data_IF_268158881652
#
_entry.id   IF_268158881652
#
_cell.length_a   1.000
_cell.length_b   1.000
_cell.length_c   1.000
_cell.angle_alpha   90.00
_cell.angle_beta   90.00
_cell.angle_gamma   90.00
#
_symmetry.space_group_name_H-M   'P 1'
#
loop_
_entity.id
_entity.type
_entity.pdbx_description
1 polymer ?
#
# COMPACT_ATOMS: atom_id res chain seq x y z
N UNK A 1 -11.03 5.69 21.69
CA UNK A 1 -11.59 5.85 20.29
C UNK A 1 -10.32 5.23 19.19
N UNK A 2 -10.95 4.19 18.95
CA UNK A 2 -10.11 3.36 17.64
C UNK A 2 -9.71 4.62 16.50
N UNK A 3 -8.49 4.62 16.92
CA UNK A 3 -7.96 5.62 15.05
C UNK A 3 -8.20 4.60 13.84
N UNK A 4 -9.22 4.57 12.92
CA UNK A 4 -9.43 4.10 12.20
C UNK A 4 -7.96 3.62 11.08
N UNK A 5 -8.23 2.50 10.35
CA UNK A 5 -6.54 1.98 9.65
C UNK A 5 -7.10 2.75 8.21
N UNK A 6 -5.63 3.68 7.56
CA UNK A 6 -5.80 4.35 6.33
C UNK A 6 -4.25 3.27 5.75
N UNK A 7 -5.59 3.19 4.61
CA UNK A 7 -4.58 2.55 3.55
C UNK A 7 -4.45 3.11 2.21
N UNK A 8 -3.36 2.63 1.79
CA UNK A 8 -2.65 3.91 0.38
C UNK A 8 -2.43 1.99 -0.34
N UNK A 9 -3.07 2.87 -1.71
CA UNK A 9 -2.77 1.60 -3.00
C UNK A 9 -1.89 2.32 -3.93
N UNK A 10 -1.06 1.31 -4.83
CA UNK A 10 -0.17 1.68 -6.60
C UNK A 10 -0.53 0.80 -6.96
N UNK A 11 -1.83 0.76 -7.92
CA UNK A 11 -2.35 -0.29 -8.75
C UNK A 11 -1.66 -0.46 -10.20
N UNK A 12 -1.34 -1.22 -10.95
CA UNK A 12 -0.19 -1.69 -11.77
C UNK A 12 -1.33 -2.44 -12.65
N UNK A 13 -2.13 -1.76 -13.59
CA UNK A 13 -3.28 -2.45 -14.76
C UNK A 13 -2.61 -3.07 -15.87
N UNK A 14 -2.72 -4.49 -16.20
CA UNK A 14 -2.05 -5.36 -17.01
C UNK A 14 -2.61 -6.42 -17.70
N UNK A 15 -3.85 -6.44 -19.22
CA UNK A 15 -4.17 -6.96 -19.69
C UNK A 15 -5.48 -8.14 -18.63
N UNK A 16 -6.07 -7.14 -18.08
CA UNK A 16 -7.17 -7.37 -17.51
C UNK A 16 -6.87 -7.91 -16.08
N UNK A 17 -5.61 -8.02 -15.54
CA UNK A 17 -5.56 -8.37 -14.36
C UNK A 17 -4.36 -6.87 -13.81
N UNK A 18 -4.48 -6.98 -12.54
CA UNK A 18 -4.25 -5.93 -12.07
C UNK A 18 -3.01 -5.92 -10.37
N UNK A 19 -2.18 -5.56 -10.54
CA UNK A 19 -1.05 -5.76 -9.48
C UNK A 19 -1.14 -4.46 -8.44
N UNK A 20 -1.70 -4.60 -7.34
CA UNK A 20 -1.41 -3.77 -6.38
C UNK A 20 -0.55 -3.97 -5.47
N UNK A 21 -0.08 -3.36 -5.35
CA UNK A 21 1.08 -2.14 -4.34
C UNK A 21 0.07 -1.45 -3.12
N UNK A 22 0.26 -2.52 -1.82
CA UNK A 22 -0.60 -1.68 -1.19
C UNK A 22 0.34 -2.05 0.28
N UNK A 23 -0.03 -0.56 1.09
CA UNK A 23 0.85 -0.50 2.51
C UNK A 23 -0.26 0.37 3.19
N UNK A 24 -0.58 0.26 4.78
CA UNK A 24 -1.54 0.35 5.64
C UNK A 24 -0.83 0.92 7.18
N UNK A 25 -1.35 1.84 7.63
CA UNK A 25 -1.17 2.59 8.99
C UNK A 25 -2.39 2.16 10.11
N UNK A 26 -2.02 1.27 10.99
CA UNK A 26 -2.95 1.28 12.39
C UNK A 26 -2.04 2.11 13.06
N UNK A 27 -2.68 3.13 13.69
CA UNK A 27 -2.30 4.14 14.73
C UNK A 27 -2.73 3.47 16.26
N UNK A 28 -3.82 2.76 16.09
CA UNK A 28 -3.62 2.39 17.38
C UNK A 28 -2.51 1.28 17.95
N UNK A 29 -2.21 0.31 16.67
CA UNK A 29 -1.35 -0.68 17.11
C UNK A 29 0.15 0.08 16.81
N UNK A 30 0.22 1.05 16.26
CA UNK A 30 1.81 1.71 15.67
C UNK A 30 2.44 0.43 14.32
N UNK A 31 1.70 0.33 13.81
CA UNK A 31 2.15 -0.63 12.47
C UNK A 31 1.87 -0.13 11.36
N UNK A 32 3.14 -0.21 10.48
CA UNK A 32 2.74 -0.30 9.00
C UNK A 32 3.07 -1.43 8.36
N UNK A 33 2.07 -1.92 7.57
CA UNK A 33 1.98 -2.77 6.90
C UNK A 33 2.42 -2.91 5.53
N UNK A 34 2.98 -3.68 4.58
CA UNK A 34 2.98 -3.89 3.08
C UNK A 34 2.52 -4.82 2.48
N UNK A 35 1.99 -4.84 1.41
CA UNK A 35 1.82 -6.10 0.79
C UNK A 35 1.70 -6.11 -0.49
N UNK A 36 2.26 -7.12 -1.93
CA UNK A 36 2.13 -6.89 -3.20
C UNK A 36 1.47 -8.34 -3.65
N UNK A 37 0.70 -7.90 -4.41
CA UNK A 37 -0.34 -8.96 -4.96
C UNK A 37 -1.34 -8.74 -6.14
N UNK A 38 -1.32 -9.93 -6.85
CA UNK A 38 -2.09 -10.04 -7.69
C UNK A 38 -3.73 -10.13 -7.83
N UNK A 39 -4.31 -9.49 -8.09
CA UNK A 39 -5.86 -8.68 -8.14
C UNK A 39 -6.83 -9.72 -9.48
N UNK A 40 -7.59 -9.48 -9.27
CA UNK A 40 -8.64 -10.01 -10.62
C UNK A 40 -9.76 -8.99 -10.66
N UNK A 41 -10.27 -8.41 -11.58
CA UNK A 41 -11.15 -7.59 -12.43
C UNK A 41 -12.02 -7.11 -11.23
N UNK A 42 -12.81 -7.94 -10.05
CA UNK A 42 -13.43 -7.34 -9.20
C UNK A 42 -12.55 -6.92 -7.71
N UNK A 43 -11.30 -7.50 -7.43
CA UNK A 43 -10.82 -6.85 -6.78
C UNK A 43 -10.68 -7.67 -5.30
N UNK A 44 -10.97 -8.87 -5.96
CA UNK A 44 -11.63 -9.92 -4.67
C UNK A 44 -10.26 -9.31 -3.47
N UNK A 45 -8.97 -9.57 -3.78
CA UNK A 45 -7.46 -9.51 -2.81
C UNK A 45 -7.77 -8.32 -1.72
N UNK A 46 -8.20 -7.29 -2.61
CA UNK A 46 -7.94 -5.97 -1.96
C UNK A 46 -9.45 -5.29 -0.91
N UNK A 47 -10.78 -5.73 -1.83
CA UNK A 47 -11.68 -6.17 -0.72
C UNK A 47 -11.62 -6.92 0.53
N UNK A 48 -11.13 -8.14 0.98
CA UNK A 48 -10.92 -9.19 1.64
C UNK A 48 -9.82 -8.51 2.63
N UNK A 49 -8.82 -7.61 1.67
CA UNK A 49 -7.58 -6.58 2.66
C UNK A 49 -8.43 -5.17 3.78
N UNK A 50 -9.35 -5.02 2.81
CA UNK A 50 -9.81 -3.54 3.52
C UNK A 50 -10.89 -4.03 4.28
N UNK A 51 -11.46 -4.86 4.46
CA UNK A 51 -12.39 -5.25 5.15
C UNK A 51 -11.89 -5.98 6.58
N UNK A 52 -10.86 -6.83 6.38
CA UNK A 52 -9.80 -7.36 7.96
C UNK A 52 -9.03 -6.57 8.15
N UNK A 53 -8.51 -5.54 7.77
CA UNK A 53 -7.77 -4.48 8.07
C UNK A 53 -9.18 -3.04 8.99
N UNK A 54 -10.51 -3.44 8.88
CA UNK A 54 -11.23 -2.45 9.16
C UNK A 54 -10.68 -1.11 8.81
N UNK A 55 -10.30 -0.79 7.16
CA UNK A 55 -10.16 0.47 6.99
C UNK A 55 -11.22 1.56 6.18
N UNK A 56 -10.85 2.53 6.69
CA UNK A 56 -11.77 3.79 6.40
C UNK A 56 -11.05 4.62 5.18
N UNK A 57 -10.03 4.06 5.24
CA UNK A 57 -10.23 5.44 3.85
C UNK A 57 -8.76 4.81 2.90
N UNK A 58 -8.84 5.36 1.58
CA UNK A 58 -7.93 4.34 0.78
C UNK A 58 -7.03 5.43 -0.25
N UNK A 59 -6.06 5.96 -0.16
CA UNK A 59 -5.71 7.05 -1.00
C UNK A 59 -4.49 5.80 -2.16
N UNK A 60 -5.06 6.74 -3.20
CA UNK A 60 -4.43 6.12 -4.55
C UNK A 60 -4.11 7.06 -5.58
N UNK A 61 -3.23 6.97 -6.52
CA UNK A 61 -2.76 7.62 -7.86
C UNK A 61 -4.15 7.81 -8.78
N UNK A 62 -4.41 9.36 -8.91
CA UNK A 62 -5.58 9.52 -9.91
C UNK A 62 -5.47 9.19 -11.20
N UNK A 63 -6.01 8.01 -11.73
CA UNK A 63 -6.16 7.87 -13.11
C UNK A 63 -6.83 8.52 -13.73
N UNK A 64 -6.71 9.44 -15.00
CA UNK A 64 -8.18 10.25 -15.67
C UNK A 64 -8.77 9.35 -16.55
N UNK A 65 -9.49 8.54 -15.40
CA UNK A 65 -10.96 8.11 -15.94
C UNK A 65 -10.97 7.41 -17.32
N UNK A 66 -10.77 6.63 -17.78
CA UNK A 66 -11.01 6.52 -18.84
C UNK A 66 -10.70 4.46 -19.45
N UNK A 67 -10.56 3.75 -18.23
CA UNK A 67 -10.65 2.32 -18.35
C UNK A 67 -11.40 1.76 -17.29
N UNK A 68 -12.14 0.76 -18.19
CA UNK A 68 -12.83 -0.33 -17.06
C UNK A 68 -12.43 -0.44 -15.87
N UNK A 69 -11.01 -1.13 -16.15
CA UNK A 69 -10.53 -1.37 -14.65
C UNK A 69 -10.22 -0.33 -13.61
N UNK A 70 -10.06 1.07 -14.05
CA UNK A 70 -10.24 1.90 -13.64
C UNK A 70 -11.62 2.09 -12.49
N UNK A 71 -12.79 2.11 -12.83
CA UNK A 71 -14.07 1.93 -12.57
C UNK A 71 -14.21 0.45 -11.77
N UNK A 72 -13.78 -0.35 -11.93
CA UNK A 72 -14.47 -1.43 -10.81
C UNK A 72 -13.23 -1.51 -9.39
N UNK A 73 -12.17 -0.58 -9.80
CA UNK A 73 -11.37 -0.43 -8.32
C UNK A 73 -12.65 0.47 -7.87
N UNK A 74 -12.99 2.04 -8.46
CA UNK A 74 -13.76 2.34 -7.43
C UNK A 74 -15.27 1.77 -7.48
N UNK A 75 -15.41 1.13 -7.78
CA UNK A 75 -17.11 0.09 -7.25
C UNK A 75 -16.40 -0.81 -6.46
N UNK A 76 -15.39 -1.36 -5.80
CA UNK A 76 -14.65 -2.13 -5.03
C UNK A 76 -14.77 -1.54 -3.68
N UNK A 77 -13.69 -0.46 -3.95
CA UNK A 77 -13.84 0.62 -2.70
C UNK A 77 -14.85 1.13 -2.03
N UNK A 78 -16.30 1.33 -2.96
CA UNK A 78 -17.69 1.52 -2.53
C UNK A 78 -18.09 0.88 -1.73
N UNK A 79 -17.91 -0.71 -2.30
CA UNK A 79 -18.61 -1.87 -1.76
C UNK A 79 -17.78 -2.07 -0.31
N UNK A 80 -16.48 -1.73 -0.08
CA UNK A 80 -15.91 -1.71 1.65
C UNK A 80 -16.62 -0.38 2.27
N UNK A 81 -17.33 0.41 1.79
CA UNK A 81 -17.57 1.97 2.58
C UNK A 81 -16.14 2.48 2.87
N UNK A 82 -15.04 2.51 2.07
CA UNK A 82 -13.97 3.14 2.33
C UNK A 82 -14.15 4.45 1.32
N UNK A 83 -13.58 5.44 2.03
CA UNK A 83 -13.40 7.00 1.61
C UNK A 83 -12.25 6.74 0.70
N UNK A 84 -12.47 7.74 -0.64
CA UNK A 84 -11.61 7.75 -1.53
C UNK A 84 -10.67 8.64 -1.97
N UNK A 85 -9.32 8.58 -1.57
CA UNK A 85 -9.04 10.27 -1.67
C UNK A 85 -7.67 10.12 -2.44
N UNK A 86 -8.27 10.67 -3.45
CA UNK A 86 -7.09 10.43 -4.97
C UNK A 86 -5.88 11.34 -5.02
N UNK A 87 -4.88 11.36 -4.97
CA UNK A 87 -3.38 11.67 -4.93
C UNK A 87 -2.84 12.34 -6.75
N UNK A 88 -2.12 12.73 -6.90
CA UNK A 88 -0.95 12.94 -8.42
C UNK A 88 -0.22 11.82 -8.16
N UNK A 89 -0.25 10.75 -9.23
CA UNK A 89 0.85 10.03 -9.33
C UNK A 89 3.00 10.59 -9.12
N UNK A 90 2.93 11.69 -8.95
CA UNK A 90 4.50 11.85 -8.74
C UNK A 90 4.34 12.01 -7.04
N UNK A 91 3.40 12.16 -6.58
CA UNK A 91 3.49 11.86 -5.15
C UNK A 91 3.53 10.69 -4.10
N UNK A 92 3.32 9.76 -4.92
CA UNK A 92 3.90 8.52 -5.17
C UNK A 92 5.50 8.38 -5.28
N UNK A 93 5.94 9.05 -5.32
CA UNK A 93 7.55 9.10 -6.07
C UNK A 93 8.26 10.22 -5.20
N UNK A 94 9.42 10.19 -5.25
CA UNK A 94 10.60 10.88 -4.93
C UNK A 94 10.82 11.15 -2.96
N UNK A 95 9.31 10.45 -2.17
CA UNK A 95 10.02 10.10 -0.95
C UNK A 95 11.42 9.57 -0.27
N UNK A 96 12.32 9.77 0.67
CA UNK A 96 13.55 9.41 1.20
C UNK A 96 12.89 8.66 2.28
N UNK A 97 11.97 7.13 1.62
CA UNK A 97 11.90 6.33 2.84
C UNK A 97 12.40 5.78 3.60
N UNK A 98 13.84 5.63 3.57
CA UNK A 98 15.09 5.54 4.26
C UNK A 98 15.39 6.59 5.63
N UNK A 99 15.24 7.61 5.49
CA UNK A 99 15.39 8.78 6.32
C UNK A 99 14.26 8.56 7.22
N UNK A 100 12.79 8.39 6.46
CA UNK A 100 11.42 8.58 6.99
C UNK A 100 11.45 6.94 8.18
N UNK A 101 11.70 6.02 7.68
CA UNK A 101 11.22 4.70 8.45
C UNK A 101 12.37 4.74 9.79
N UNK A 102 13.68 5.15 9.47
CA UNK A 102 14.63 5.42 10.11
C UNK A 102 13.86 6.33 11.41
N UNK A 103 13.83 7.16 11.34
CA UNK A 103 13.11 7.80 12.43
C UNK A 103 11.96 7.19 13.25
N UNK A 104 11.01 6.66 12.27
CA UNK A 104 9.70 6.12 13.04
C UNK A 104 9.46 4.62 13.35
N UNK A 105 10.13 4.08 12.68
CA UNK A 105 9.91 2.32 13.28
C UNK A 105 11.34 2.01 14.13
N UNK A 106 10.92 1.13 15.27
CA UNK A 106 11.69 0.25 16.14
C UNK A 106 12.98 -0.16 15.80
N UNK A 107 13.99 0.06 16.82
CA UNK A 107 15.09 -0.91 16.21
C UNK A 107 15.99 -0.39 14.74
N UNK A 108 16.47 -1.22 14.12
CA UNK A 108 17.60 -1.25 12.77
C UNK A 108 17.25 -1.24 11.99
N UNK A 109 17.36 0.13 10.98
CA UNK A 109 16.89 -0.38 9.78
C UNK A 109 17.35 -1.16 8.97
N UNK A 110 18.44 -1.58 9.23
CA UNK A 110 18.66 -3.22 7.90
C UNK A 110 17.72 -3.75 8.11
N UNK A 111 16.93 -4.39 8.84
CA UNK A 111 16.03 -5.46 8.45
C UNK A 111 14.72 -5.05 7.85
N UNK A 112 14.38 -3.34 7.97
CA UNK A 112 13.63 -2.83 6.99
C UNK A 112 13.97 -2.45 5.94
N UNK A 113 15.10 -2.02 5.27
CA UNK A 113 15.25 -1.92 3.88
C UNK A 113 15.72 -3.05 3.61
N UNK A 114 15.70 -4.38 4.36
CA UNK A 114 15.80 -5.61 3.30
C UNK A 114 14.26 -5.78 3.00
N UNK A 115 13.31 -5.72 3.50
CA UNK A 115 11.70 -6.39 3.49
C UNK A 115 11.45 -5.17 2.79
N UNK A 116 11.44 -3.96 2.59
CA UNK A 116 10.72 -2.97 1.48
C UNK A 116 11.64 -3.14 -0.20
N UNK A 117 12.91 -3.65 0.29
CA UNK A 117 13.25 -4.11 -1.28
C UNK A 117 12.98 -5.14 -1.95
N UNK A 118 11.85 -5.74 -0.98
CA UNK A 118 10.83 -7.19 -1.91
C UNK A 118 10.06 -6.18 -2.47
N UNK A 119 9.63 -4.86 -2.64
CA UNK A 119 8.24 -4.50 -3.11
C UNK A 119 8.67 -3.66 -4.03
N UNK A 120 7.81 -3.45 -5.24
CA UNK A 120 7.94 -2.69 -6.09
C UNK A 120 6.95 -1.57 -6.09
N UNK A 121 5.90 -1.99 -5.83
CA UNK A 121 4.65 -1.01 -5.93
C UNK A 121 4.00 -0.76 -4.85
N UNK A 122 4.40 -1.48 -3.76
CA UNK A 122 3.89 -1.50 -2.39
C UNK A 122 4.72 -0.40 -1.51
N UNK A 123 6.36 -0.21 -1.89
CA UNK A 123 7.28 1.17 -1.66
C UNK A 123 6.83 2.39 -2.08
N UNK A 124 6.10 2.75 -3.06
CA UNK A 124 5.55 3.99 -3.61
C UNK A 124 4.33 4.23 -2.55
N UNK A 125 3.32 3.32 -2.32
CA UNK A 125 2.43 3.51 -1.85
C UNK A 125 2.59 3.48 -0.37
N UNK A 126 3.20 2.89 0.23
CA UNK A 126 4.36 3.25 1.55
C UNK A 126 4.43 4.99 1.40
N UNK A 127 5.04 5.54 0.71
CA UNK A 127 5.70 7.03 0.41
C UNK A 127 4.49 7.63 0.82
N UNK A 128 3.45 7.56 -0.39
CA UNK A 128 2.13 8.45 0.07
C UNK A 128 1.72 7.85 1.18
N UNK A 129 1.46 7.32 1.75
CA UNK A 129 0.45 6.87 2.83
C UNK A 129 1.47 7.47 4.52
N UNK A 130 2.65 7.67 4.00
CA UNK A 130 3.61 8.58 5.16
C UNK A 130 3.44 9.97 5.31
N UNK A 131 3.27 10.55 3.81
CA UNK A 131 2.66 11.70 3.95
C UNK A 131 1.59 12.23 3.93
N UNK A 132 0.64 11.50 3.56
CA UNK A 132 -0.98 11.72 3.52
C UNK A 132 -1.44 11.58 5.56
N UNK A 133 -0.55 10.47 5.72
CA UNK A 133 -0.73 10.71 7.82
C UNK A 133 -0.18 11.16 8.27
N UNK A 134 1.05 12.33 8.00
CA UNK A 134 1.86 13.51 8.57
C UNK A 134 2.54 12.62 9.40
N UNK A 135 3.26 11.60 9.40
CA UNK A 135 3.48 10.86 10.77
C UNK A 135 4.78 11.34 11.43
N UNK A 136 5.98 12.15 10.81
CA UNK A 136 7.10 12.88 11.04
C UNK A 136 6.38 14.26 11.42
N UNK A 137 5.49 14.74 11.72
CA UNK A 137 4.65 15.85 12.13
C UNK A 137 4.68 15.87 13.64
N UNK A 138 4.78 14.67 14.23
CA UNK A 138 4.43 14.29 15.74
C UNK A 138 5.48 13.72 15.81
N UNK A 139 6.45 14.15 16.63
CA UNK A 139 7.63 13.64 17.19
C UNK A 139 7.46 12.62 18.51
N UNK A 140 6.13 12.18 18.70
CA UNK A 140 5.22 11.05 19.59
C UNK A 140 5.13 9.69 18.84
N UNK A 141 5.62 10.03 17.35
CA UNK A 141 6.00 8.87 16.27
C UNK A 141 7.05 7.73 16.59
N UNK A 142 8.36 8.78 16.90
CA UNK A 142 9.26 8.48 16.50
C UNK A 142 9.73 7.08 17.39
N UNK A 143 10.39 6.27 16.79
CA UNK A 143 11.05 5.00 17.34
C UNK A 143 9.56 4.25 17.74
N UNK A 144 7.89 4.43 17.04
CA UNK A 144 7.42 3.85 18.08
C UNK A 144 6.66 2.97 16.71
N UNK A 145 6.70 2.66 15.91
CA UNK A 145 6.32 2.04 14.91
C UNK A 145 6.99 0.75 15.10
N UNK A 146 6.41 -0.39 14.12
CA UNK A 146 6.97 -1.45 13.58
C UNK A 146 6.14 -1.63 12.55
N UNK A 147 7.38 -2.49 11.66
CA UNK A 147 6.94 -2.78 10.27
C UNK A 147 6.94 -3.72 9.61
N UNK A 148 5.71 -4.63 8.83
CA UNK A 148 5.55 -5.76 8.92
C UNK A 148 5.33 -6.33 7.08
N UNK A 149 5.78 -7.29 6.38
CA UNK A 149 4.41 -8.03 5.57
C UNK A 149 3.26 -8.23 5.95
N UNK A 150 2.50 -7.63 5.50
CA UNK A 150 0.72 -8.01 5.40
C UNK A 150 0.64 -9.38 4.53
N UNK A 151 -0.16 -10.02 5.18
CA UNK A 151 -0.06 -11.74 5.02
C UNK A 151 -1.59 -11.82 4.40
N UNK A 152 -1.75 -11.90 3.51
CA UNK A 152 -3.44 -11.75 2.74
C UNK A 152 -3.81 -12.88 2.57
N UNK A 153 -3.54 -13.99 2.89
CA UNK A 153 -3.89 -15.66 3.06
C UNK A 153 -4.11 -16.40 1.59
N UNK A 154 -3.36 -16.85 1.76
CA UNK A 154 -3.39 -18.28 0.53
C UNK A 154 -3.60 -18.40 -0.47
N UNK A 155 -3.62 -17.13 -1.64
CA UNK A 155 -3.79 -16.75 -3.31
C UNK A 155 -3.00 -15.92 -3.85
N UNK A 156 -1.73 -16.49 -4.07
CA UNK A 156 -0.74 -15.58 -5.05
C UNK A 156 0.22 -14.51 -4.27
N UNK A 157 1.00 -15.35 -4.24
CA UNK A 157 2.59 -14.45 -3.41
C UNK A 157 3.69 -14.06 -4.59
N UNK A 158 3.14 -12.99 -5.08
CA UNK A 158 4.49 -12.69 -6.45
C UNK A 158 5.50 -12.74 -5.53
N UNK A 159 6.29 -13.11 -6.27
CA UNK A 159 7.88 -12.67 -5.44
C UNK A 159 8.52 -11.92 -7.02
N UNK A 160 9.42 -10.76 -6.20
CA UNK A 160 9.50 -9.31 -6.87
C UNK A 160 10.59 -9.87 -8.32
N UNK A 161 11.16 -11.20 -7.89
CA UNK A 161 12.13 -11.83 -8.66
C UNK A 161 11.37 -12.12 -10.20
N UNK A 162 10.04 -12.73 -10.05
CA UNK A 162 9.27 -13.33 -11.23
C UNK A 162 8.30 -12.36 -11.74
N UNK A 163 8.47 -11.03 -11.10
CA UNK A 163 7.65 -9.87 -11.17
C UNK A 163 8.46 -9.48 -12.82
N UNK A 164 9.84 -8.87 -12.09
CA UNK A 164 11.00 -8.67 -13.09
C UNK A 164 10.78 -9.24 -14.11
N UNK A 165 10.72 -10.95 -14.03
CA UNK A 165 10.74 -12.04 -15.07
C UNK A 165 9.55 -11.82 -15.81
N UNK A 166 8.58 -11.70 -15.36
CA UNK A 166 7.15 -10.84 -16.41
C UNK A 166 8.10 -10.04 -17.62
N UNK A 167 8.27 -8.97 -16.92
CA UNK A 167 8.00 -7.68 -17.73
C UNK A 167 9.50 -7.30 -18.44
N UNK A 168 10.52 -9.21 -18.51
CA UNK A 168 11.45 -8.60 -18.99
C UNK A 168 11.21 -10.41 -20.43
N UNK A 169 9.63 -10.68 -20.16
CA UNK A 169 9.37 -11.73 -21.34
C UNK A 169 8.61 -10.93 -22.93
N UNK A 170 8.90 -9.31 -22.75
CA UNK A 170 8.51 -9.05 -24.06
C UNK A 170 9.58 -8.91 -24.99
#
# INVERSE_FOLDING_TARGET
QDTPVVVSIFPNFQEGRCVIGMAYVDLTKRVLGLAEFLDDSRFTNLESSLIALGAKECIFPAETGKSNECKSLYDSLERCAVMITERKKHEFRGRDLDSDLKRLVKGNIEPVRDLISGFDLATPALGALLSFSELLSDEGNYGNFTIRRYDIGGFMRLDSAAMRALNVME
#
